data_IF_191789889498
#
_entry.id   IF_191789889498
#
_cell.length_a   1.000
_cell.length_b   1.000
_cell.length_c   1.000
_cell.angle_alpha   90.00
_cell.angle_beta   90.00
_cell.angle_gamma   90.00
#
_symmetry.space_group_name_H-M   'P 1'
#
loop_
_entity.id
_entity.type
_entity.pdbx_description
1 polymer ?
#
# COMPACT_ATOMS: atom_id res chain seq x y z
N UNK A 1 17.77 -1.05 -1.25
CA UNK A 1 16.81 -2.23 -2.13
C UNK A 1 16.85 -3.33 -1.20
N UNK A 2 15.81 -4.33 -0.44
CA UNK A 2 15.70 -5.82 -0.25
C UNK A 2 15.02 -6.50 -1.54
N UNK A 3 15.68 -7.76 -2.05
CA UNK A 3 15.03 -8.29 -2.92
C UNK A 3 13.80 -9.75 -2.10
N UNK A 4 12.87 -10.09 -2.40
CA UNK A 4 12.38 -11.32 -1.49
C UNK A 4 12.09 -12.01 -2.31
N UNK A 5 12.65 -13.72 -2.16
CA UNK A 5 12.53 -14.62 -3.13
C UNK A 5 11.58 -15.86 -2.53
N UNK A 6 10.70 -15.80 -2.96
CA UNK A 6 9.38 -16.66 -2.68
C UNK A 6 9.44 -18.00 -3.43
N UNK A 7 9.46 -19.33 -2.58
CA UNK A 7 10.32 -20.86 -3.34
C UNK A 7 8.75 -21.03 -2.83
N UNK A 8 7.89 -21.94 -3.68
CA UNK A 8 6.86 -22.66 -3.42
C UNK A 8 7.22 -24.21 -3.27
N UNK A 9 7.78 -24.33 -2.33
CA UNK A 9 8.11 -25.57 -1.77
C UNK A 9 7.08 -26.59 -1.45
N UNK A 10 5.58 -26.77 -2.23
CA UNK A 10 4.56 -27.24 -2.16
C UNK A 10 4.70 -28.07 -3.43
N UNK A 11 3.59 -29.59 -3.21
CA UNK A 11 3.52 -30.29 -4.66
C UNK A 11 2.55 -29.69 -5.10
N UNK A 12 1.89 -28.67 -4.71
CA UNK A 12 0.33 -28.05 -5.54
C UNK A 12 0.14 -27.19 -4.60
N UNK A 13 0.03 -25.74 -5.48
CA UNK A 13 -1.25 -24.64 -5.21
C UNK A 13 -2.71 -24.67 -5.21
N UNK A 14 -3.20 -25.78 -5.55
CA UNK A 14 -4.58 -25.75 -5.43
C UNK A 14 -5.47 -24.78 -6.41
N UNK A 15 -4.45 -23.81 -7.17
CA UNK A 15 -4.85 -22.83 -7.72
C UNK A 15 -5.08 -21.34 -7.06
N UNK A 16 -4.91 -21.42 -5.84
CA UNK A 16 -4.09 -20.37 -5.36
C UNK A 16 -3.08 -19.52 -5.67
N UNK A 17 -3.07 -18.41 -4.88
CA UNK A 17 -2.03 -17.54 -5.12
C UNK A 17 -1.25 -16.54 -3.69
N UNK A 18 0.49 -16.31 -3.78
CA UNK A 18 0.77 -15.73 -2.39
C UNK A 18 -0.28 -13.97 -2.98
N UNK A 19 -0.65 -13.50 -1.75
CA UNK A 19 -0.53 -12.29 -1.58
C UNK A 19 0.62 -11.35 -0.58
N UNK A 20 1.02 -10.72 -0.99
CA UNK A 20 1.80 -9.93 0.11
C UNK A 20 0.93 -8.66 -0.05
N UNK A 21 0.74 -8.22 1.85
CA UNK A 21 0.19 -6.82 1.83
C UNK A 21 1.36 -5.96 2.63
N UNK A 22 1.35 -4.32 2.49
CA UNK A 22 1.65 -3.46 2.99
C UNK A 22 0.68 -2.78 3.80
N UNK A 23 0.83 -2.25 5.35
CA UNK A 23 -0.64 -2.08 5.74
C UNK A 23 0.03 -0.49 6.38
N UNK A 24 -0.89 0.58 6.82
CA UNK A 24 -1.19 1.37 7.01
C UNK A 24 -0.84 1.25 9.08
N UNK A 25 0.01 2.06 9.67
CA UNK A 25 0.08 1.22 11.34
C UNK A 25 -1.77 1.63 12.14
N UNK A 26 -2.39 2.72 11.09
CA UNK A 26 -4.05 3.06 12.19
C UNK A 26 -5.22 2.47 10.62
N UNK A 27 -5.08 1.69 10.05
CA UNK A 27 -6.12 1.42 9.53
C UNK A 27 -7.82 1.76 10.21
N UNK A 28 -8.46 2.73 8.95
CA UNK A 28 -9.65 2.77 9.03
C UNK A 28 -10.86 1.64 8.71
N UNK A 29 -12.01 1.82 9.59
CA UNK A 29 -12.64 0.70 8.78
C UNK A 29 -13.22 0.99 7.21
N UNK A 30 -12.92 2.17 7.10
CA UNK A 30 -13.39 2.14 5.30
C UNK A 30 -12.03 2.64 4.93
N UNK A 31 -10.57 2.57 4.96
CA UNK A 31 -9.49 1.68 3.63
C UNK A 31 -10.16 0.84 3.19
N UNK A 32 -9.40 0.85 1.79
CA UNK A 32 -9.26 0.41 1.19
C UNK A 32 -7.74 -0.96 0.70
N UNK A 33 -7.26 -1.69 1.34
CA UNK A 33 -6.35 -2.30 1.40
C UNK A 33 -6.07 -2.92 0.15
N UNK A 34 -4.72 -2.67 -0.26
CA UNK A 34 -4.99 -3.46 -1.71
C UNK A 34 -3.42 -4.78 -1.77
N UNK A 35 -3.60 -5.63 -2.42
CA UNK A 35 -2.65 -6.63 -2.49
C UNK A 35 -1.57 -5.63 -3.20
N UNK A 36 -0.17 -5.54 -2.00
CA UNK A 36 1.00 -5.06 -2.70
C UNK A 36 1.83 -5.55 -3.34
N UNK A 37 1.39 -6.73 -3.35
CA UNK A 37 2.22 -7.65 -4.31
C UNK A 37 1.31 -9.54 -4.29
N UNK A 38 1.37 -9.25 -5.90
CA UNK A 38 0.25 -10.62 -5.68
C UNK A 38 1.43 -11.51 -6.92
N UNK A 39 1.46 -12.75 -5.97
CA UNK A 39 2.68 -13.91 -6.80
C UNK A 39 2.10 -15.31 -7.33
N UNK A 40 2.08 -15.51 -8.52
CA UNK A 40 1.06 -16.38 -9.25
C UNK A 40 2.33 -17.40 -9.44
N UNK A 41 3.37 -17.69 -8.68
CA UNK A 41 4.19 -19.40 -8.87
C UNK A 41 3.20 -20.50 -8.82
N UNK A 42 4.28 -21.02 -9.75
CA UNK A 42 3.58 -22.69 -9.35
C UNK A 42 4.67 -22.98 -8.32
N UNK A 43 4.07 -24.45 -8.21
CA UNK A 43 4.54 -25.79 -7.42
C UNK A 43 5.81 -25.98 -7.63
N UNK A 44 7.04 -26.10 -7.03
CA UNK A 44 8.41 -26.04 -7.22
C UNK A 44 9.17 -24.76 -7.69
N UNK A 45 8.48 -23.66 -7.65
CA UNK A 45 9.25 -22.67 -8.89
C UNK A 45 9.62 -21.26 -7.17
N UNK A 46 10.47 -20.76 -7.81
CA UNK A 46 10.70 -19.13 -7.20
C UNK A 46 10.35 -18.13 -8.06
N UNK A 47 9.32 -17.68 -7.29
CA UNK A 47 8.99 -15.74 -7.58
C UNK A 47 9.92 -14.66 -7.00
N UNK A 48 10.20 -13.64 -7.23
CA UNK A 48 10.47 -12.70 -6.70
C UNK A 48 10.26 -11.42 -7.01
N UNK A 49 10.10 -10.53 -5.74
CA UNK A 49 9.41 -9.24 -5.98
C UNK A 49 11.01 -7.81 -4.98
N UNK A 50 10.93 -7.11 -4.91
CA UNK A 50 11.84 -6.00 -5.12
C UNK A 50 10.63 -5.40 -3.71
N UNK A 51 11.62 -4.57 -2.31
CA UNK A 51 10.89 -3.88 -1.66
C UNK A 51 12.32 -2.72 -1.57
N UNK A 52 11.63 -1.40 -1.97
CA UNK A 52 12.32 -0.22 -1.64
C UNK A 52 11.15 0.78 -0.59
N UNK A 53 11.75 1.52 0.18
CA UNK A 53 10.88 2.38 1.36
C UNK A 53 10.18 3.82 0.61
N UNK A 54 10.10 3.51 -0.99
CA UNK A 54 9.41 4.99 -1.45
C UNK A 54 8.16 5.23 -1.62
N UNK A 55 7.85 5.63 -0.92
CA UNK A 55 6.61 6.66 -0.73
C UNK A 55 5.70 7.29 -1.68
N UNK A 56 4.59 7.02 -2.50
CA UNK A 56 4.49 7.77 -3.67
C UNK A 56 2.68 7.71 -3.00
N UNK A 57 1.61 8.89 -3.99
CA UNK A 57 0.81 9.51 -3.30
C UNK A 57 0.17 10.23 -4.58
N UNK A 58 -1.05 9.72 -4.80
CA UNK A 58 -1.95 10.56 -5.90
C UNK A 58 -3.21 10.30 -4.85
N UNK A 59 -4.00 11.53 -5.98
CA UNK A 59 -5.47 11.72 -5.24
C UNK A 59 -6.24 11.14 -6.68
N UNK A 60 -7.55 11.07 -6.51
CA UNK A 60 -8.44 10.46 -6.65
C UNK A 60 -9.81 11.43 -6.95
N UNK A 61 -10.16 12.31 -7.77
CA UNK A 61 -11.41 12.42 -8.36
C UNK A 61 -12.43 11.94 -8.91
N UNK A 62 -13.88 12.52 -8.88
CA UNK A 62 -14.42 12.34 -10.01
C UNK A 62 -15.14 13.66 -10.85
N UNK A 63 -15.00 13.05 -11.98
CA UNK A 63 -15.25 14.25 -13.02
C UNK A 63 -17.10 14.48 -13.47
N UNK A 64 -17.28 15.50 -13.86
CA UNK A 64 -18.73 15.52 -13.95
C UNK A 64 -19.44 14.77 -15.22
N UNK A 65 -19.10 13.63 -15.79
CA UNK A 65 -19.36 12.53 -16.40
C UNK A 65 -18.89 11.42 -16.09
N UNK A 66 -19.17 11.54 -13.96
CA UNK A 66 -18.36 10.23 -13.56
C UNK A 66 -17.59 9.16 -13.32
N UNK A 67 -16.12 10.00 -14.18
CA UNK A 67 -15.17 9.36 -15.12
C UNK A 67 -14.16 10.02 -13.16
N UNK A 68 -13.18 8.72 -12.99
CA UNK A 68 -11.80 8.69 -12.27
C UNK A 68 -11.23 9.84 -13.16
N UNK A 69 -10.24 10.90 -12.66
CA UNK A 69 -9.21 11.74 -12.75
C UNK A 69 -8.59 11.05 -11.73
N UNK A 70 -7.21 10.92 -12.04
CA UNK A 70 -6.12 10.50 -11.92
C UNK A 70 -4.91 10.87 -12.08
N UNK A 71 -4.53 12.33 -11.14
CA UNK A 71 -2.97 13.07 -11.33
C UNK A 71 -1.90 12.41 -11.20
N UNK A 72 -0.81 12.39 -11.78
CA UNK A 72 0.10 12.31 -11.56
C UNK A 72 0.85 11.91 -10.15
N UNK A 73 1.59 10.46 -9.68
CA UNK A 73 2.15 9.92 -8.39
C UNK A 73 3.13 11.19 -7.86
N UNK A 74 3.10 11.47 -6.92
CA UNK A 74 4.11 12.48 -6.77
C UNK A 74 5.53 11.74 -4.74
N UNK A 75 6.04 11.60 -5.33
CA UNK A 75 7.19 10.82 -4.39
C UNK A 75 6.79 11.61 -2.62
N UNK A 76 6.91 11.14 -1.41
CA UNK A 76 6.51 11.97 -0.67
C UNK A 76 7.36 10.96 0.73
N UNK A 77 8.08 11.85 1.85
CA UNK A 77 9.30 11.28 2.82
C UNK A 77 8.14 11.66 4.14
N UNK A 78 8.07 10.46 5.28
CA UNK A 78 7.94 10.90 6.51
C UNK A 78 8.17 12.67 6.96
N UNK A 79 7.24 13.42 7.54
CA UNK A 79 7.23 14.22 8.24
C UNK A 79 6.38 15.59 7.04
N UNK A 80 6.55 14.50 5.78
CA UNK A 80 5.77 15.97 4.71
C UNK A 80 4.78 15.99 4.42
N UNK A 81 3.97 16.81 4.23
CA UNK A 81 2.26 17.17 4.12
C UNK A 81 2.15 17.92 2.69
N UNK A 82 1.38 17.31 1.78
CA UNK A 82 1.31 17.97 0.28
C UNK A 82 -0.69 18.33 0.58
N UNK A 83 -0.50 19.56 -0.40
CA UNK A 83 -1.28 19.91 -0.43
C UNK A 83 -2.24 19.65 -1.88
N UNK A 84 -3.59 19.28 -2.11
CA UNK A 84 -4.60 19.12 -3.00
C UNK A 84 -5.24 20.05 -3.30
N UNK A 85 -4.40 20.33 -4.33
CA UNK A 85 -5.71 22.11 -5.04
C UNK A 85 -5.89 22.22 -6.61
N UNK A 86 -6.64 22.62 -7.03
CA UNK A 86 -7.19 22.93 -7.62
C UNK A 86 -7.89 24.51 -8.22
N UNK A 87 -6.39 25.12 -9.02
CA UNK A 87 -6.81 26.80 -8.93
C UNK A 87 -7.77 27.07 -9.86
N UNK A 88 -8.15 26.30 -11.02
CA UNK A 88 -9.04 26.54 -12.10
C UNK A 88 -10.07 25.96 -12.22
N UNK A 89 -10.68 25.06 -11.32
CA UNK A 89 -11.38 23.75 -11.39
C UNK A 89 -10.84 22.27 -12.43
N UNK A 90 -10.32 22.00 -12.75
CA UNK A 90 -9.49 21.24 -13.74
C UNK A 90 -8.91 20.02 -12.51
N UNK A 91 -8.58 19.09 -13.50
CA UNK A 91 -8.20 18.00 -12.71
C UNK A 91 -7.21 18.32 -11.45
N UNK A 92 -6.86 18.12 -10.50
CA UNK A 92 -6.27 18.29 -8.44
C UNK A 92 -4.84 18.18 -9.32
N UNK A 93 -3.98 18.84 -8.49
CA UNK A 93 -2.64 18.83 -8.18
C UNK A 93 -2.24 18.73 -6.68
N UNK A 94 -0.69 17.63 -6.51
CA UNK A 94 -0.40 17.79 -5.39
C UNK A 94 0.78 18.51 -5.28
N UNK A 95 0.84 19.84 -4.34
CA UNK A 95 1.94 20.81 -4.00
C UNK A 95 2.58 20.55 -2.35
N UNK A 96 3.71 20.69 -2.46
CA UNK A 96 4.09 21.05 -0.85
C UNK A 96 3.47 22.23 0.10
N UNK A 97 3.09 21.90 1.12
CA UNK A 97 2.98 23.13 2.22
C UNK A 97 4.25 23.72 3.41
N UNK A 98 4.34 24.47 4.14
CA UNK A 98 4.95 25.08 4.55
C UNK A 98 5.54 24.05 5.53
N UNK A 99 6.34 23.84 6.07
CA UNK A 99 6.83 22.65 7.27
C UNK A 99 6.05 22.80 8.73
N UNK A 100 5.84 24.64 8.75
CA UNK A 100 5.03 24.43 10.26
C UNK A 100 3.74 24.16 9.97
N UNK A 101 2.84 23.87 8.94
CA UNK A 101 1.57 23.39 8.97
C UNK A 101 1.42 21.70 8.79
N UNK A 102 3.01 21.29 8.70
CA UNK A 102 3.11 20.12 8.36
C UNK A 102 3.84 19.12 9.85
N UNK A 103 3.88 19.89 10.46
CA UNK A 103 4.49 19.58 12.37
C UNK A 103 2.86 20.36 12.90
N UNK A 104 2.41 20.99 12.62
CA UNK A 104 1.00 20.72 13.36
C UNK A 104 -0.13 19.94 13.00
N UNK A 105 0.11 19.30 12.03
CA UNK A 105 -0.95 18.10 11.81
C UNK A 105 -0.28 16.88 11.62
N UNK A 106 0.70 16.32 11.10
CA UNK A 106 1.54 15.28 11.27
C UNK A 106 2.18 15.18 12.52
N UNK A 107 3.00 13.99 12.93
CA UNK A 107 3.76 13.17 13.72
C UNK A 107 5.32 13.07 12.85
N UNK A 108 6.17 13.18 12.91
CA UNK A 108 7.78 12.82 12.38
C UNK A 108 7.31 12.04 11.27
N UNK A 109 6.75 10.60 11.72
CA UNK A 109 7.02 9.44 11.11
C UNK A 109 6.07 9.69 10.00
N UNK A 110 4.76 10.63 9.94
CA UNK A 110 3.80 10.28 9.07
C UNK A 110 4.37 11.35 7.70
N UNK A 111 3.66 11.19 6.72
CA UNK A 111 3.34 12.15 5.50
C UNK A 111 2.15 11.91 5.40
N UNK A 112 1.76 13.18 4.65
CA UNK A 112 0.12 13.44 4.58
C UNK A 112 -0.23 14.27 3.44
N UNK A 113 -1.59 14.16 3.62
CA UNK A 113 -2.21 14.79 2.00
C UNK A 113 -3.41 15.69 2.58
N UNK A 114 -3.31 16.97 1.86
CA UNK A 114 -4.62 18.21 3.12
C UNK A 114 -5.32 18.36 1.63
N UNK A 115 -6.69 18.06 1.96
CA UNK A 115 -7.24 18.86 0.91
C UNK A 115 -7.44 20.14 0.94
N UNK A 116 -7.32 21.09 0.11
CA UNK A 116 -7.40 22.21 -0.03
C UNK A 116 -7.31 22.70 -1.66
N UNK A 117 -8.64 21.92 -2.37
CA UNK A 117 -9.62 21.99 -3.31
C UNK A 117 -10.04 23.35 -3.49
N UNK A 118 -10.59 23.96 -4.68
CA UNK A 118 -11.39 25.15 -4.04
C UNK A 118 -11.82 25.14 -5.83
N UNK A 119 -13.02 25.36 -6.47
CA UNK A 119 -14.07 25.17 -5.65
C UNK A 119 -14.00 23.96 -4.73
N UNK A 120 -14.81 23.47 -4.18
CA UNK A 120 -14.53 22.23 -3.28
C UNK A 120 -15.11 20.81 -4.15
N UNK A 121 -14.56 20.07 -3.14
CA UNK A 121 -14.20 18.30 -4.26
C UNK A 121 -13.78 17.38 -3.40
N UNK A 122 -14.45 16.53 -2.82
CA UNK A 122 -13.84 15.10 -2.46
C UNK A 122 -12.81 14.39 -3.02
N UNK A 123 -12.00 13.71 -2.13
CA UNK A 123 -11.15 13.16 -2.91
C UNK A 123 -11.04 12.02 -2.25
N UNK A 124 -10.54 10.82 -3.66
CA UNK A 124 -9.48 9.04 -2.45
C UNK A 124 -8.46 9.50 -2.83
N UNK A 125 -7.68 9.67 -1.23
CA UNK A 125 -6.36 9.73 -1.77
C UNK A 125 -5.34 7.97 -1.42
N UNK A 126 -5.06 7.64 -2.60
CA UNK A 126 -4.21 6.63 -2.77
C UNK A 126 -2.35 6.68 -2.50
N UNK A 127 -1.70 5.48 -2.21
CA UNK A 127 -0.72 5.21 -1.30
C UNK A 127 0.12 4.57 -1.82
N UNK A 128 0.82 4.52 -2.09
CA UNK A 128 1.91 3.84 -3.06
C UNK A 128 3.40 3.32 -2.37
N UNK A 129 3.99 2.15 -2.53
CA UNK A 129 5.28 1.85 -1.64
C UNK A 129 6.25 1.19 -3.08
N UNK A 130 7.35 1.51 -3.28
CA UNK A 130 7.75 1.18 -4.33
C UNK A 130 6.98 1.19 -6.00
N UNK A 131 6.17 2.04 -6.32
CA UNK A 131 5.79 2.18 -7.34
C UNK A 131 4.00 1.05 -7.27
N UNK A 132 3.82 -0.08 -5.98
CA UNK A 132 2.45 -0.65 -6.04
C UNK A 132 1.51 -0.10 -5.21
N UNK A 133 0.36 -0.21 -5.13
CA UNK A 133 -0.40 0.36 -4.16
C UNK A 133 -0.83 -0.17 -3.17
N UNK A 134 -0.89 0.72 -2.09
CA UNK A 134 -1.10 -0.14 -0.18
C UNK A 134 -2.23 0.13 0.29
N UNK A 135 -3.01 1.34 -0.01
CA UNK A 135 -4.20 1.44 0.51
C UNK A 135 -4.57 2.70 -0.26
N UNK A 136 -5.94 2.89 -0.01
CA UNK A 136 -7.11 3.48 -0.97
C UNK A 136 -7.68 4.49 0.49
N UNK A 137 -7.81 5.19 0.94
CA UNK A 137 -8.64 6.45 2.17
C UNK A 137 -9.51 7.30 0.94
N UNK A 138 -10.32 6.82 1.23
CA UNK A 138 -11.76 7.27 0.40
C UNK A 138 -12.68 8.87 1.05
N UNK A 139 -12.98 9.22 0.43
CA UNK A 139 -13.87 10.77 0.73
C UNK A 139 -13.41 11.89 1.55
N UNK A 140 -11.84 12.27 1.32
CA UNK A 140 -11.33 13.12 2.13
C UNK A 140 -11.94 14.64 1.74
N UNK A 141 -12.28 14.71 3.17
CA UNK A 141 -13.17 16.38 2.71
C UNK A 141 -12.42 17.66 2.86
N UNK A 142 -13.31 18.31 2.49
CA UNK A 142 -12.59 20.13 3.02
C UNK A 142 -11.56 20.21 3.92
N UNK A 143 -10.62 20.75 4.00
CA UNK A 143 -9.64 20.82 4.85
C UNK A 143 -9.18 19.88 5.83
N UNK A 144 -9.67 18.35 5.39
CA UNK A 144 -9.48 17.29 6.52
C UNK A 144 -7.83 16.82 5.75
N UNK A 145 -7.36 16.46 6.62
CA UNK A 145 -5.82 15.94 6.63
C UNK A 145 -5.43 14.44 6.47
N UNK A 146 -5.58 13.49 5.46
CA UNK A 146 -5.33 12.58 5.68
C UNK A 146 -3.50 12.12 5.42
N UNK A 147 -2.99 11.16 6.69
CA UNK A 147 -1.70 10.94 7.14
C UNK A 147 -1.61 9.47 6.56
N UNK A 148 -0.54 9.11 5.84
CA UNK A 148 0.00 7.61 6.07
C UNK A 148 1.70 7.29 6.48
N UNK A 149 1.06 6.09 7.24
CA UNK A 149 2.39 5.82 8.06
C UNK A 149 2.59 4.27 8.12
N UNK A 150 3.98 4.02 7.81
CA UNK A 150 4.33 2.41 7.67
C UNK A 150 4.98 2.38 8.57
N UNK A 151 5.30 0.79 9.61
CA UNK A 151 6.68 0.46 9.59
C UNK A 151 6.65 -0.92 8.74
N UNK A 152 7.96 -0.87 8.06
CA UNK A 152 8.20 -1.99 6.81
C UNK A 152 7.89 -3.20 7.68
N UNK A 153 6.42 -3.67 7.62
CA UNK A 153 6.12 -4.94 7.97
C UNK A 153 5.00 -5.34 6.71
N UNK A 154 5.65 -6.76 6.44
CA UNK A 154 4.86 -7.45 5.25
C UNK A 154 3.71 -8.94 6.00
N UNK A 155 2.77 -8.46 5.20
CA UNK A 155 1.67 -9.59 5.83
C UNK A 155 1.46 -10.78 4.49
N UNK A 156 2.03 -11.76 4.51
CA UNK A 156 1.82 -12.95 3.43
C UNK A 156 0.26 -13.97 4.09
N UNK A 157 -0.62 -13.84 3.07
CA UNK A 157 -1.45 -14.74 2.90
C UNK A 157 -1.85 -15.55 1.29
N UNK A 158 -1.84 -17.35 1.97
CA UNK A 158 -2.27 -17.87 0.35
C UNK A 158 -3.77 -18.08 0.46
N UNK A 159 -4.07 -17.69 -0.93
CA UNK A 159 -5.36 -17.46 -1.16
C UNK A 159 -5.66 -17.93 -2.96
N UNK A 160 -7.41 -17.33 -2.70
CA UNK A 160 -7.87 -17.64 -4.34
C UNK A 160 -7.20 -16.57 -4.89
N UNK A 161 -6.93 -16.28 -6.14
CA UNK A 161 -6.71 -15.13 -6.81
C UNK A 161 -7.56 -13.83 -6.66
N UNK A 162 -6.96 -12.77 -6.74
CA UNK A 162 -7.93 -11.77 -6.55
C UNK A 162 -8.76 -11.32 -7.63
N UNK A 163 -9.84 -10.77 -7.60
CA UNK A 163 -10.36 -10.16 -8.69
C UNK A 163 -9.66 -8.44 -8.97
N UNK A 164 -9.40 -7.97 -10.28
CA UNK A 164 -8.59 -6.88 -10.63
C UNK A 164 -9.66 -5.93 -9.78
N UNK A 165 -9.00 -4.97 -9.33
CA UNK A 165 -9.27 -4.22 -7.94
C UNK A 165 -9.89 -4.34 -7.38
N UNK A 166 -9.64 -5.75 -6.93
CA UNK A 166 -9.79 -6.09 -5.26
C UNK A 166 -9.57 -5.35 -4.30
N UNK A 167 -10.40 -5.03 -3.20
CA UNK A 167 -9.75 -4.74 -2.48
C UNK A 167 -10.07 -5.33 -0.89
N UNK A 168 -9.34 -5.02 0.26
CA UNK A 168 -9.44 -5.76 1.53
C UNK A 168 -9.82 -5.03 2.56
N UNK A 169 -10.15 -5.23 3.10
CA UNK A 169 -11.04 -4.23 4.99
C UNK A 169 -9.89 -4.83 6.07
N UNK A 170 -9.85 -4.53 7.33
CA UNK A 170 -8.80 -5.00 8.17
C UNK A 170 -9.22 -6.05 8.98
N UNK A 171 -10.96 -6.57 8.48
CA UNK A 171 -10.96 -7.87 9.02
C UNK A 171 -10.81 -9.20 8.55
N UNK A 172 -10.25 -9.17 7.35
CA UNK A 172 -9.84 -10.31 5.61
C UNK A 172 -8.39 -10.72 6.38
N UNK A 173 -7.42 -10.02 7.35
CA UNK A 173 -6.41 -10.24 7.72
C UNK A 173 -6.29 -11.29 8.87
N UNK A 174 -7.14 -12.16 9.39
CA UNK A 174 -6.55 -12.94 10.36
C UNK A 174 -6.11 -14.20 9.89
N UNK A 175 -6.20 -14.58 8.53
CA UNK A 175 -4.83 -15.97 8.57
C UNK A 175 -3.56 -15.64 7.87
N UNK A 176 -3.13 -14.51 8.20
CA UNK A 176 -1.74 -13.45 7.45
C UNK A 176 -0.62 -14.33 8.61
N UNK A 177 0.54 -14.13 8.10
CA UNK A 177 1.92 -14.45 8.42
C UNK A 177 2.76 -13.09 8.61
N UNK A 178 2.66 -12.70 9.33
CA UNK A 178 3.55 -11.29 9.64
C UNK A 178 5.20 -11.90 9.42
N UNK A 179 5.72 -10.64 8.84
CA UNK A 179 7.43 -11.00 8.56
C UNK A 179 8.07 -9.01 8.59
N UNK A 180 8.55 -8.90 9.42
CA UNK A 180 9.41 -7.82 9.47
C UNK A 180 10.80 -7.93 9.48
N UNK A 181 11.48 -7.96 7.88
CA UNK A 181 12.52 -7.84 7.74
C UNK A 181 13.64 -7.23 8.68
N UNK A 182 15.05 -7.33 9.02
CA UNK A 182 16.06 -6.59 9.09
C UNK A 182 16.31 -5.62 8.68
N UNK A 183 16.67 -3.98 9.14
CA UNK A 183 16.92 -2.92 8.66
C UNK A 183 18.27 -2.93 7.57
N UNK A 184 19.03 -4.39 7.63
CA UNK A 184 20.14 -4.68 6.97
C UNK A 184 20.21 -5.60 6.06
N UNK A 185 18.89 -6.35 6.02
CA UNK A 185 18.51 -7.36 4.63
C UNK A 185 17.97 -6.56 3.54
N UNK A 186 18.97 -7.27 2.51
CA UNK A 186 19.88 -6.68 1.33
C UNK A 186 18.61 -8.39 0.62
N UNK A 187 18.30 -8.79 1.39
CA UNK A 187 17.69 -10.49 0.54
C UNK A 187 16.94 -10.97 2.09
N UNK A 188 15.31 -11.41 1.21
CA UNK A 188 14.82 -12.35 2.05
C UNK A 188 14.32 -13.86 1.41
N UNK A 189 14.96 -14.51 1.33
CA UNK A 189 14.31 -16.03 1.21
C UNK A 189 13.04 -16.23 2.06
N UNK A 190 11.99 -16.53 1.00
CA UNK A 190 10.54 -17.21 1.83
C UNK A 190 10.28 -18.59 1.55
N UNK A 191 9.91 -19.58 2.28
CA UNK A 191 9.58 -20.77 1.80
C UNK A 191 8.43 -21.16 2.43
N UNK A 192 7.80 -21.45 1.13
CA UNK A 192 5.67 -21.36 1.25
C UNK A 192 5.85 -23.15 1.35
N UNK A 193 5.74 -23.81 2.32
CA UNK A 193 5.24 -24.89 2.69
C UNK A 193 4.06 -24.94 3.10
N UNK A 194 3.09 -26.59 2.58
CA UNK A 194 2.28 -26.94 3.75
C UNK A 194 2.06 -28.33 4.29
N UNK A 195 2.71 -28.39 5.66
CA UNK A 195 2.65 -29.54 6.06
C UNK A 195 1.31 -30.01 6.77
N UNK A 196 1.04 -31.15 6.59
CA UNK A 196 -0.14 -31.39 7.21
C UNK A 196 -1.78 -30.49 6.69
N UNK A 197 -1.51 -30.28 5.41
CA UNK A 197 -2.59 -29.24 4.55
C UNK A 197 -2.50 -28.32 4.92
N UNK A 198 -1.47 -27.29 5.53
CA UNK A 198 -1.94 -26.01 6.86
C UNK A 198 -1.09 -24.85 5.51
N UNK A 199 -0.92 -23.80 5.22
CA UNK A 199 0.37 -23.33 4.55
C UNK A 199 1.00 -22.65 5.64
N UNK A 200 2.31 -22.73 5.24
CA UNK A 200 2.99 -22.06 6.20
C UNK A 200 4.33 -21.50 5.58
N UNK A 201 5.05 -20.18 5.97
CA UNK A 201 5.83 -19.17 5.47
C UNK A 201 7.07 -19.25 6.31
N UNK A 202 8.52 -19.73 5.99
CA UNK A 202 9.55 -19.29 6.56
C UNK A 202 10.38 -18.69 5.97
N UNK A 203 10.54 -17.75 6.89
CA UNK A 203 11.97 -17.04 6.03
C UNK A 203 13.58 -16.59 6.90
N UNK A 204 13.98 -16.76 6.16
CA UNK A 204 15.28 -16.33 6.34
C UNK A 204 16.25 -15.04 5.59
N UNK A 205 16.59 -14.01 6.06
CA UNK A 205 17.16 -12.41 5.94
C UNK A 205 18.77 -13.16 5.95
N UNK A 206 19.37 -12.54 4.64
CA UNK A 206 20.65 -12.59 4.75
C UNK A 206 21.08 -10.68 4.67
#
# INVERSE_FOLDING_TARGET
MTVFNVNFAVDDMEGKTVLVFLKPQQPQRNYRIHAWQVLTGLAGSTESFSYEAIIETNVTTIDEADSPIVPGRQGISPGTLLQAISPSGVSPYLEPVPISLAREKLTPEQCGVINKINPYMQFDCNWYVNGHPVVTMPNVDSSMTVSFEYLPCFYFMVTAPPIVGQTYIVQNFSDMTQYIPPITATEVDVILTRPYGLWNFDFSAK
#
